data_IF_094661463312
#
_entry.id   IF_094661463312
#
_cell.length_a   1.000
_cell.length_b   1.000
_cell.length_c   1.000
_cell.angle_alpha   90.00
_cell.angle_beta   90.00
_cell.angle_gamma   90.00
#
_symmetry.space_group_name_H-M   'P 1'
#
loop_
_entity.id
_entity.type
_entity.pdbx_description
1 polymer ?
#
# COMPACT_ATOMS: atom_id res chain seq x y z
N UNK A 1 10.86 10.99 7.07
CA UNK A 1 9.14 10.43 6.55
C UNK A 1 8.58 9.29 7.63
N UNK A 2 7.27 8.99 8.13
CA UNK A 2 7.45 8.04 8.85
C UNK A 2 6.60 7.32 7.62
N UNK A 3 6.25 5.62 7.30
CA UNK A 3 4.90 5.49 6.83
C UNK A 3 4.44 4.25 6.95
N UNK A 4 4.79 3.42 8.09
CA UNK A 4 4.09 2.37 9.22
C UNK A 4 3.28 2.91 10.10
N UNK A 5 1.84 2.87 10.38
CA UNK A 5 0.77 2.88 11.16
C UNK A 5 0.90 1.57 12.29
N UNK A 6 0.93 0.35 12.04
CA UNK A 6 1.77 -0.31 13.27
C UNK A 6 2.60 -0.85 13.65
N UNK A 7 3.33 -1.36 14.94
CA UNK A 7 4.63 -1.88 15.34
C UNK A 7 5.01 -2.79 15.10
N UNK A 8 4.42 -3.67 14.86
CA UNK A 8 5.57 -4.78 13.71
C UNK A 8 5.35 -4.18 12.40
N UNK A 9 4.89 -2.94 11.66
CA UNK A 9 5.87 -2.62 10.51
C UNK A 9 6.76 -2.37 10.81
N UNK A 10 7.12 -1.43 11.73
CA UNK A 10 8.76 -0.93 11.82
C UNK A 10 9.44 -2.25 11.94
N UNK A 11 10.90 -1.91 11.01
CA UNK A 11 12.01 -3.19 11.87
C UNK A 11 12.24 -2.86 12.70
N UNK A 12 12.58 -4.13 13.56
CA UNK A 12 13.90 -4.51 14.64
C UNK A 12 14.64 -5.29 14.40
N UNK A 13 15.82 -5.11 14.77
CA UNK A 13 16.94 -6.04 14.56
C UNK A 13 17.34 -6.94 15.88
N UNK A 14 17.84 -8.18 15.91
CA UNK A 14 18.60 -8.75 16.99
C UNK A 14 19.84 -7.41 17.20
N UNK A 15 20.12 -7.55 18.55
CA UNK A 15 21.16 -6.64 19.00
C UNK A 15 22.58 -6.83 18.41
N UNK A 16 23.10 -8.02 18.03
CA UNK A 16 24.64 -8.30 17.80
C UNK A 16 24.55 -7.97 16.58
N UNK A 17 23.13 -8.64 15.64
CA UNK A 17 23.81 -8.57 13.86
C UNK A 17 23.21 -6.90 14.00
N UNK A 18 22.83 -5.92 14.86
CA UNK A 18 22.46 -4.64 14.28
C UNK A 18 24.29 -4.20 14.70
N UNK A 19 25.03 -4.47 15.90
CA UNK A 19 26.16 -4.07 16.05
C UNK A 19 27.64 -4.35 15.45
N UNK A 20 27.03 -5.76 14.48
CA UNK A 20 27.89 -6.23 13.29
C UNK A 20 27.82 -5.11 12.42
N UNK A 21 26.73 -4.81 11.85
CA UNK A 21 26.54 -4.17 10.83
C UNK A 21 26.73 -2.48 10.96
N UNK A 22 26.86 -2.04 12.50
CA UNK A 22 27.66 -0.63 12.48
C UNK A 22 29.29 -1.04 13.15
N UNK A 23 29.44 -2.15 12.59
CA UNK A 23 30.86 -2.08 13.15
C UNK A 23 31.96 -1.77 13.94
N UNK A 24 32.50 -0.29 13.82
CA UNK A 24 33.78 0.40 14.05
C UNK A 24 32.78 1.82 14.97
N UNK A 25 31.57 1.84 14.17
CA UNK A 25 30.35 3.16 14.48
C UNK A 25 30.58 3.76 16.24
N UNK A 26 30.30 2.43 16.81
CA UNK A 26 30.64 2.71 18.82
C UNK A 26 31.78 3.93 19.25
N UNK A 27 32.94 2.65 18.60
CA UNK A 27 34.31 3.77 18.55
C UNK A 27 34.18 4.91 18.10
N UNK A 28 33.95 5.21 17.22
CA UNK A 28 34.40 6.36 16.34
C UNK A 28 33.82 7.84 16.91
N UNK A 29 32.20 7.52 17.45
CA UNK A 29 31.55 7.83 18.09
C UNK A 29 32.03 8.31 19.53
N UNK A 30 32.57 7.34 19.99
CA UNK A 30 33.04 7.82 21.48
C UNK A 30 31.88 6.99 22.45
N UNK A 31 30.91 6.14 21.96
CA UNK A 31 30.51 5.57 22.66
C UNK A 31 30.29 4.25 23.23
N UNK A 32 29.48 3.06 23.93
CA UNK A 32 29.82 2.08 24.05
C UNK A 32 28.80 0.96 23.42
N UNK A 33 28.53 -0.18 23.19
CA UNK A 33 27.63 -0.37 22.15
C UNK A 33 26.26 -0.47 22.42
N UNK A 34 25.94 -0.39 24.11
CA UNK A 34 24.67 -0.62 24.53
C UNK A 34 24.10 0.59 24.48
N UNK A 35 24.86 1.96 24.68
CA UNK A 35 24.56 3.18 24.26
C UNK A 35 23.90 3.56 22.93
N UNK A 36 24.59 2.63 21.55
CA UNK A 36 24.48 2.74 20.14
C UNK A 36 22.88 1.92 20.32
N UNK A 37 22.51 0.82 20.93
CA UNK A 37 21.33 0.56 21.25
C UNK A 37 20.67 0.86 21.38
N UNK A 38 20.96 1.43 22.95
CA UNK A 38 20.01 2.31 23.52
C UNK A 38 19.24 3.51 22.27
N UNK A 39 19.84 3.96 21.71
CA UNK A 39 19.54 5.39 20.52
C UNK A 39 18.73 4.49 19.47
N UNK A 40 19.06 3.00 19.30
CA UNK A 40 17.82 2.35 18.39
C UNK A 40 16.73 1.98 19.05
N UNK A 41 16.35 2.27 20.22
CA UNK A 41 15.20 1.94 21.23
C UNK A 41 14.33 2.94 21.53
N UNK A 42 12.73 2.63 21.37
CA UNK A 42 12.00 3.58 21.61
C UNK A 42 12.22 4.00 23.39
N UNK A 43 12.55 3.10 23.90
CA UNK A 43 12.83 3.16 25.81
C UNK A 43 14.14 2.83 25.89
N UNK A 44 14.92 3.48 25.79
CA UNK A 44 16.85 3.38 26.36
C UNK A 44 16.51 2.52 27.53
N UNK A 45 17.54 1.75 27.93
CA UNK A 45 17.44 0.74 29.38
C UNK A 45 16.76 0.08 28.92
N UNK A 46 15.79 -0.40 27.91
CA UNK A 46 15.20 -1.80 28.32
C UNK A 46 15.56 -2.82 27.40
N UNK A 47 14.88 -4.00 27.56
CA UNK A 47 15.36 -5.56 26.41
C UNK A 47 14.50 -4.80 25.22
N UNK A 48 14.05 -3.99 24.55
CA UNK A 48 13.23 -3.30 23.27
C UNK A 48 14.51 -4.00 22.26
N UNK A 49 13.57 -4.47 21.23
CA UNK A 49 14.89 -4.84 20.29
C UNK A 49 15.20 -3.56 19.35
N UNK A 50 16.28 -3.17 18.81
CA UNK A 50 16.63 -1.79 18.36
C UNK A 50 16.03 -1.77 17.04
N UNK A 51 15.80 -0.72 16.51
CA UNK A 51 15.53 -0.43 15.16
C UNK A 51 15.60 0.72 14.57
N UNK A 52 15.57 0.75 13.44
CA UNK A 52 16.25 2.15 12.47
C UNK A 52 15.06 3.55 12.82
N UNK A 53 13.95 3.05 12.95
CA UNK A 53 12.71 4.17 13.33
C UNK A 53 13.09 5.12 14.44
N UNK A 54 13.40 4.48 15.85
CA UNK A 54 13.75 5.29 16.94
C UNK A 54 14.86 6.28 16.42
N UNK A 55 16.08 5.69 16.03
CA UNK A 55 17.25 6.09 15.44
C UNK A 55 17.41 7.84 14.70
N UNK A 56 16.14 7.14 13.42
CA UNK A 56 15.79 7.94 12.44
C UNK A 56 15.62 9.17 13.32
N UNK A 57 14.32 9.33 14.24
CA UNK A 57 13.70 10.30 15.18
C UNK A 57 14.63 10.97 15.50
N UNK A 58 15.66 10.63 16.12
CA UNK A 58 16.39 11.31 17.43
C UNK A 58 17.48 12.12 16.38
N UNK A 59 17.67 11.71 15.24
CA UNK A 59 18.72 12.34 14.62
C UNK A 59 18.06 13.39 13.22
N UNK A 60 16.95 13.32 13.19
CA UNK A 60 16.15 14.21 12.16
C UNK A 60 15.99 15.56 12.85
N UNK A 61 16.12 16.35 12.20
CA UNK A 61 15.26 17.38 12.41
C UNK A 61 13.81 18.06 12.56
N UNK A 62 13.29 17.33 11.44
CA UNK A 62 12.12 17.04 11.36
C UNK A 62 11.53 15.89 10.99
N UNK A 63 10.22 15.67 11.32
CA UNK A 63 10.08 14.20 10.89
C UNK A 63 7.67 14.34 10.47
N UNK A 64 7.76 13.93 9.16
CA UNK A 64 6.39 13.81 9.34
C UNK A 64 6.12 12.43 8.74
N UNK A 65 5.32 12.15 8.87
CA UNK A 65 4.02 11.43 8.25
C UNK A 65 3.08 11.36 7.25
N UNK A 66 2.64 10.29 6.23
CA UNK A 66 1.96 10.70 5.11
C UNK A 66 0.24 10.29 4.70
N UNK A 67 0.51 10.76 5.90
CA UNK A 67 -1.00 11.59 6.29
C UNK A 67 -2.01 12.31 7.78
N UNK A 68 -2.52 12.79 7.55
CA UNK A 68 -3.47 13.54 8.54
C UNK A 68 -3.14 12.42 10.05
N UNK A 69 -4.24 11.25 9.34
CA UNK A 69 -4.40 10.26 10.18
C UNK A 69 -3.39 9.46 10.61
N UNK A 70 -1.93 9.23 9.94
CA UNK A 70 -1.20 8.83 9.90
C UNK A 70 -0.39 9.15 11.06
N UNK A 71 -0.61 10.41 11.11
CA UNK A 71 0.31 11.50 11.64
C UNK A 71 -0.28 11.63 13.18
N UNK A 72 -1.66 11.23 13.37
CA UNK A 72 -1.92 11.09 14.77
C UNK A 72 -1.58 9.49 15.51
N UNK A 73 -1.64 8.80 14.11
CA UNK A 73 -0.90 7.39 15.10
C UNK A 73 0.72 7.25 15.17
N UNK A 74 0.93 8.20 14.53
CA UNK A 74 2.81 8.01 14.27
C UNK A 74 3.01 9.03 15.86
N UNK A 75 2.69 10.04 16.01
CA UNK A 75 2.77 10.58 17.00
C UNK A 75 2.31 9.94 18.45
N UNK A 76 1.41 8.88 18.33
CA UNK A 76 0.84 8.19 19.68
C UNK A 76 2.22 6.83 19.76
N UNK A 77 2.37 6.16 19.02
CA UNK A 77 3.39 5.42 18.73
C UNK A 77 5.12 5.81 19.51
N UNK A 78 5.05 7.09 18.80
CA UNK A 78 6.22 7.30 18.80
C UNK A 78 6.50 8.46 20.02
N UNK A 79 5.64 8.73 20.67
CA UNK A 79 5.67 9.24 22.27
C UNK A 79 6.58 8.86 23.06
N UNK A 80 7.04 7.51 23.32
CA UNK A 80 8.41 7.20 24.18
C UNK A 80 9.60 7.70 24.00
N UNK A 81 9.57 8.17 22.83
CA UNK A 81 11.21 9.03 22.45
C UNK A 81 10.90 10.63 22.64
N UNK A 82 9.71 10.73 23.12
CA UNK A 82 9.38 12.33 23.62
C UNK A 82 8.79 13.12 24.87
N UNK A 83 9.58 11.71 25.86
CA UNK A 83 9.36 12.10 27.46
C UNK A 83 8.01 11.47 27.39
N UNK A 84 7.31 10.79 26.64
CA UNK A 84 6.02 10.45 27.29
C UNK A 84 4.73 11.84 27.17
N UNK A 85 5.43 12.85 26.61
CA UNK A 85 4.34 14.19 26.01
C UNK A 85 2.98 13.54 25.82
N UNK A 86 2.25 14.52 25.66
CA UNK A 86 0.72 14.46 25.10
C UNK A 86 0.99 14.68 23.43
N UNK A 87 0.48 13.19 22.79
CA UNK A 87 0.52 13.16 21.52
C UNK A 87 0.25 14.14 20.38
N UNK A 88 -0.59 15.29 20.77
CA UNK A 88 -0.57 16.48 20.15
C UNK A 88 0.70 17.55 20.32
N UNK A 89 1.72 17.27 21.20
CA UNK A 89 2.74 18.19 21.41
C UNK A 89 3.80 17.34 20.96
N UNK A 90 4.11 15.89 20.36
CA UNK A 90 4.71 15.20 19.92
C UNK A 90 5.43 16.19 18.53
N UNK A 91 6.26 16.06 18.14
CA UNK A 91 7.02 16.52 16.99
C UNK A 91 6.73 15.96 15.55
N UNK A 92 5.67 15.35 15.40
CA UNK A 92 5.95 14.81 13.63
C UNK A 92 4.67 15.16 12.88
N UNK A 93 4.85 15.88 12.26
CA UNK A 93 3.77 16.81 11.48
C UNK A 93 3.47 15.38 10.09
N UNK A 94 2.83 16.10 9.53
CA UNK A 94 2.06 15.27 8.51
C UNK A 94 2.10 15.98 6.85
N UNK A 95 2.34 14.97 5.66
CA UNK A 95 2.30 15.73 4.07
C UNK A 95 1.73 14.37 3.57
N UNK A 96 0.38 14.24 3.16
CA UNK A 96 -0.25 13.69 2.40
C UNK A 96 0.11 13.76 1.15
N UNK A 97 0.37 12.02 1.25
CA UNK A 97 0.76 11.34 -0.31
C UNK A 97 0.11 12.06 -1.08
N UNK A 98 0.82 12.37 -2.53
CA UNK A 98 0.32 12.59 -3.88
C UNK A 98 -0.04 11.22 -4.23
N UNK A 99 -0.95 11.17 -5.65
CA UNK A 99 -1.26 10.48 -6.43
C UNK A 99 -0.61 11.02 -7.87
N UNK A 100 0.18 10.09 -8.32
CA UNK A 100 0.68 10.46 -9.45
C UNK A 100 -0.47 9.80 -10.86
N UNK A 101 -1.09 10.45 -11.07
CA UNK A 101 -2.04 10.17 -12.17
C UNK A 101 -1.99 9.26 -13.23
N UNK A 102 -0.29 9.73 -14.10
CA UNK A 102 -0.28 8.93 -15.16
C UNK A 102 0.12 7.59 -14.93
N UNK A 103 0.90 7.36 -13.78
CA UNK A 103 0.79 6.08 -13.00
C UNK A 103 -0.13 5.09 -13.02
N UNK A 104 -1.22 5.52 -12.81
CA UNK A 104 -2.47 4.86 -12.56
C UNK A 104 -3.49 4.56 -12.95
N UNK A 105 -3.51 5.64 -14.37
CA UNK A 105 -5.05 5.67 -15.16
C UNK A 105 -4.50 4.75 -16.23
N UNK A 106 -5.41 4.32 -16.58
CA UNK A 106 -5.15 3.35 -17.64
C UNK A 106 -5.57 4.30 -19.43
N UNK A 107 -4.83 3.13 -19.78
CA UNK A 107 -4.72 4.16 -21.48
C UNK A 107 -6.48 3.88 -21.63
N UNK A 108 -7.89 3.37 -21.72
CA UNK A 108 -8.98 4.03 -22.07
C UNK A 108 -9.84 4.81 -21.19
N UNK A 109 -9.60 4.97 -19.96
CA UNK A 109 -9.56 6.07 -19.17
C UNK A 109 -8.64 7.49 -19.15
N UNK A 110 -7.66 7.11 -19.62
CA UNK A 110 -6.62 8.59 -20.07
C UNK A 110 -7.54 9.24 -21.19
N UNK A 111 -7.67 8.41 -22.82
CA UNK A 111 -8.51 8.60 -23.97
C UNK A 111 -9.96 9.37 -23.18
N UNK A 112 -10.47 8.81 -22.55
CA UNK A 112 -12.01 9.05 -22.08
C UNK A 112 -11.73 10.55 -21.36
N UNK A 113 -11.07 10.69 -20.53
CA UNK A 113 -10.43 12.31 -19.97
C UNK A 113 -10.19 13.24 -21.00
N UNK A 114 -8.95 13.12 -22.04
CA UNK A 114 -8.94 13.65 -23.16
C UNK A 114 -9.49 14.12 -23.71
N UNK A 115 -10.52 13.72 -24.03
CA UNK A 115 -11.97 14.08 -24.50
C UNK A 115 -12.74 14.96 -24.26
N UNK A 116 -13.01 15.00 -22.01
CA UNK A 116 -13.96 15.65 -21.92
C UNK A 116 -13.14 16.96 -21.22
N UNK A 117 -11.83 16.22 -20.87
CA UNK A 117 -11.71 17.93 -20.24
C UNK A 117 -10.23 18.59 -21.07
N UNK A 118 -10.39 18.40 -21.82
CA UNK A 118 -9.51 19.02 -22.82
C UNK A 118 -8.05 19.53 -22.51
N UNK A 119 -7.47 19.53 -23.09
CA UNK A 119 -5.85 19.86 -23.70
C UNK A 119 -5.57 20.28 -22.19
N UNK A 120 -4.18 19.73 -22.23
CA UNK A 120 -3.33 20.00 -20.94
C UNK A 120 -4.13 19.98 -19.47
N UNK A 121 -5.15 18.95 -19.03
CA UNK A 121 -6.14 18.64 -18.26
C UNK A 121 -5.37 18.28 -16.88
N UNK A 122 -4.01 17.47 -17.53
CA UNK A 122 -2.88 16.61 -16.46
C UNK A 122 -2.44 17.82 -15.65
N UNK A 123 -1.78 18.52 -16.36
CA UNK A 123 -1.15 19.53 -15.61
C UNK A 123 -2.22 20.49 -14.62
N UNK A 124 -3.06 20.60 -14.97
CA UNK A 124 -4.53 21.02 -13.52
C UNK A 124 -5.07 20.26 -12.99
N UNK A 125 -4.26 18.64 -13.16
CA UNK A 125 -5.15 18.07 -12.09
C UNK A 125 -5.19 18.39 -10.71
N UNK A 126 -4.85 19.34 -9.86
CA UNK A 126 -4.55 19.76 -8.60
C UNK A 126 -5.79 20.64 -8.24
N UNK A 127 -6.26 21.30 -9.30
CA UNK A 127 -7.24 22.35 -9.50
C UNK A 127 -7.92 21.64 -9.42
N UNK A 128 -9.32 21.62 -8.62
CA UNK A 128 -10.77 21.20 -8.47
C UNK A 128 -11.64 21.63 -9.65
N UNK A 129 -11.22 22.78 -9.98
CA UNK A 129 -12.25 22.83 -11.32
C UNK A 129 -12.12 22.24 -12.83
N UNK A 130 -10.84 21.26 -12.90
CA UNK A 130 -10.43 20.73 -14.08
C UNK A 130 -11.99 19.43 -13.75
N UNK A 131 -11.65 19.21 -13.01
CA UNK A 131 -12.78 17.97 -12.72
C UNK A 131 -14.72 18.14 -13.19
N UNK A 132 -14.58 19.49 -13.25
CA UNK A 132 -16.09 19.94 -13.24
C UNK A 132 -16.75 19.08 -14.40
N UNK A 133 -15.88 19.28 -15.76
CA UNK A 133 -16.71 18.39 -16.43
C UNK A 133 -17.01 16.79 -16.85
N UNK A 134 -16.40 16.34 -15.16
CA UNK A 134 -16.45 14.66 -15.13
C UNK A 134 -18.04 14.29 -14.89
N UNK A 135 -19.02 14.94 -14.20
CA UNK A 135 -20.09 14.51 -14.28
C UNK A 135 -21.31 15.28 -15.45
N UNK A 136 -20.60 15.39 -16.68
CA UNK A 136 -21.47 15.62 -17.57
C UNK A 136 -20.68 14.92 -18.68
N UNK A 137 -19.78 13.32 -18.29
CA UNK A 137 -19.70 12.50 -19.17
C UNK A 137 -20.61 11.31 -19.34
N UNK A 138 -20.97 11.15 -20.58
CA UNK A 138 -22.29 10.24 -20.54
C UNK A 138 -22.02 8.61 -20.34
N UNK A 139 -22.65 8.17 -19.31
CA UNK A 139 -22.30 6.64 -18.48
C UNK A 139 -22.09 5.88 -19.45
N UNK A 140 -22.48 5.88 -20.66
CA UNK A 140 -22.29 4.86 -21.98
C UNK A 140 -20.78 4.71 -22.26
N UNK A 141 -20.18 6.13 -22.49
CA UNK A 141 -18.60 6.44 -22.43
C UNK A 141 -18.15 5.80 -21.47
N UNK A 142 -18.50 6.11 -20.40
CA UNK A 142 -17.83 6.05 -18.70
C UNK A 142 -17.65 4.02 -18.81
N UNK A 143 -18.72 3.82 -19.57
CA UNK A 143 -18.67 2.43 -18.92
C UNK A 143 -18.41 1.87 -19.94
N UNK A 144 -17.65 2.21 -21.48
CA UNK A 144 -17.52 1.28 -22.21
C UNK A 144 -15.77 1.88 -22.07
N UNK A 145 -15.64 2.47 -21.31
CA UNK A 145 -14.06 3.27 -21.14
C UNK A 145 -13.66 2.33 -20.08
N UNK A 146 -14.66 1.62 -18.95
CA UNK A 146 -14.39 0.86 -18.01
C UNK A 146 -14.39 -0.38 -18.37
N UNK A 147 -15.24 -1.74 -19.03
CA UNK A 147 -14.98 -2.48 -20.15
C UNK A 147 -14.10 -2.63 -20.72
N UNK A 148 -13.46 -1.68 -21.51
CA UNK A 148 -11.50 -1.63 -22.16
C UNK A 148 -11.22 -1.75 -20.89
N UNK A 149 -10.64 -1.20 -19.86
CA UNK A 149 -9.99 -1.54 -18.95
C UNK A 149 -10.21 -2.76 -18.28
N UNK A 150 -11.51 -3.34 -18.11
CA UNK A 150 -11.42 -4.73 -17.20
C UNK A 150 -10.96 -5.16 -18.51
N UNK A 151 -11.31 -5.41 -19.75
CA UNK A 151 -10.64 -6.20 -20.56
C UNK A 151 -9.07 -6.90 -20.45
N UNK A 152 -8.17 -5.46 -20.70
CA UNK A 152 -6.76 -5.28 -20.60
C UNK A 152 -6.62 -5.97 -18.91
N UNK A 153 -7.14 -6.03 -18.01
CA UNK A 153 -7.20 -6.46 -16.53
C UNK A 153 -7.00 -7.92 -16.98
N UNK A 154 -8.49 -8.88 -17.66
CA UNK A 154 -8.97 -9.87 -17.73
C UNK A 154 -7.61 -10.56 -18.80
N UNK A 155 -7.06 -9.76 -19.55
CA UNK A 155 -6.07 -10.41 -20.51
C UNK A 155 -4.75 -10.56 -19.93
N UNK A 156 -4.40 -9.75 -18.94
CA UNK A 156 -3.35 -10.03 -18.07
C UNK A 156 -3.29 -10.96 -17.37
N UNK A 157 -4.11 -11.12 -16.53
CA UNK A 157 -4.25 -11.94 -15.13
C UNK A 157 -4.31 -13.44 -16.28
N UNK A 158 -4.93 -13.23 -17.08
CA UNK A 158 -4.69 -14.72 -18.29
C UNK A 158 -3.39 -15.48 -18.28
N UNK A 159 -3.21 -14.18 -19.08
CA UNK A 159 -1.84 -14.40 -19.65
C UNK A 159 -0.79 -15.20 -18.21
N UNK A 160 -0.76 -13.84 -17.15
CA UNK A 160 0.24 -14.22 -15.93
C UNK A 160 -0.25 -15.74 -15.43
N UNK A 161 -1.41 -16.11 -15.45
CA UNK A 161 -1.64 -16.95 -14.70
C UNK A 161 -1.44 -18.57 -15.48
N UNK A 162 -1.44 -18.13 -16.58
CA UNK A 162 -0.87 -19.33 -17.68
C UNK A 162 0.63 -19.44 -17.32
N UNK A 163 1.57 -18.26 -17.93
CA UNK A 163 2.98 -18.16 -17.43
C UNK A 163 3.36 -18.90 -16.58
N UNK A 164 3.05 -17.94 -14.84
CA UNK A 164 3.31 -18.88 -13.51
C UNK A 164 2.74 -20.14 -13.34
N UNK A 165 1.99 -20.60 -14.00
CA UNK A 165 1.31 -22.05 -13.62
C UNK A 165 2.62 -22.70 -14.55
N UNK A 166 2.79 -23.06 -15.65
CA UNK A 166 3.91 -23.65 -16.63
C UNK A 166 5.25 -23.60 -15.77
N UNK A 167 5.60 -22.46 -14.99
CA UNK A 167 6.78 -22.15 -14.62
C UNK A 167 6.47 -22.75 -13.39
N UNK A 168 5.59 -23.27 -13.13
CA UNK A 168 5.51 -24.07 -11.49
C UNK A 168 5.85 -25.51 -11.96
N UNK A 169 5.28 -26.33 -13.30
CA UNK A 169 5.89 -27.33 -13.58
C UNK A 169 3.89 -27.83 -13.62
N UNK A 170 3.02 -26.78 -13.12
CA UNK A 170 1.66 -27.54 -13.66
C UNK A 170 1.42 -28.13 -14.75
N UNK A 171 0.25 -29.19 -15.13
CA UNK A 171 -0.18 -30.16 -15.97
C UNK A 171 -0.56 -28.93 -17.41
N UNK A 172 -0.05 -28.56 -18.80
CA UNK A 172 -0.85 -27.74 -20.10
C UNK A 172 -2.42 -27.82 -19.45
N UNK A 173 -2.88 -29.26 -19.34
CA UNK A 173 -4.21 -28.72 -19.91
C UNK A 173 -4.86 -28.50 -18.79
N UNK A 174 -4.89 -28.53 -17.49
CA UNK A 174 -5.28 -27.37 -15.91
C UNK A 174 -5.01 -26.25 -16.49
N UNK A 175 -3.63 -25.68 -16.86
CA UNK A 175 -2.91 -24.43 -17.00
C UNK A 175 -4.10 -23.31 -18.39
N UNK A 176 -4.21 -24.65 -19.21
CA UNK A 176 -5.46 -24.12 -20.28
C UNK A 176 -6.94 -23.58 -19.67
N UNK A 177 -6.78 -24.54 -18.79
CA UNK A 177 -8.80 -24.66 -18.04
C UNK A 177 -8.62 -23.12 -17.53
N UNK A 178 -7.75 -22.90 -16.63
CA UNK A 178 -7.32 -21.35 -16.08
C UNK A 178 -7.63 -20.46 -16.89
N UNK A 179 -7.31 -20.14 -18.04
CA UNK A 179 -7.36 -19.33 -18.89
C UNK A 179 -8.40 -18.88 -19.10
N UNK A 180 -9.05 -19.62 -19.23
CA UNK A 180 -11.02 -18.98 -19.50
C UNK A 180 -11.64 -19.34 -18.41
N UNK A 181 -11.44 -18.99 -17.39
CA UNK A 181 -12.05 -18.93 -15.60
C UNK A 181 -12.74 -17.35 -15.63
N UNK A 182 -11.64 -16.26 -15.91
CA UNK A 182 -12.02 -15.09 -15.90
C UNK A 182 -13.12 -14.81 -17.16
N UNK A 183 -13.82 -13.80 -16.91
CA UNK A 183 -14.65 -13.04 -17.94
C UNK A 183 -14.64 -11.51 -18.13
N UNK A 184 -14.41 -11.01 -19.26
CA UNK A 184 -14.36 -9.97 -19.61
C UNK A 184 -15.94 -9.02 -19.33
N UNK A 185 -16.92 -9.43 -19.37
CA UNK A 185 -18.38 -9.10 -19.14
C UNK A 185 -18.27 -9.59 -17.14
N UNK A 186 -17.73 -9.64 -16.72
CA UNK A 186 -18.08 -10.12 -15.20
C UNK A 186 -17.46 -9.04 -14.30
N UNK A 187 -18.58 -8.83 -13.07
CA UNK A 187 -18.15 -7.67 -12.10
C UNK A 187 -16.88 -8.45 -11.81
N UNK A 188 -15.76 -7.49 -11.89
CA UNK A 188 -14.18 -8.23 -11.00
C UNK A 188 -13.84 -6.83 -9.94
N UNK A 189 -13.48 -8.19 -9.14
CA UNK A 189 -13.22 -6.98 -7.47
C UNK A 189 -11.72 -7.00 -7.64
N UNK A 190 -10.81 -6.29 -7.63
CA UNK A 190 -9.37 -6.14 -7.11
C UNK A 190 -9.10 -6.17 -5.95
N UNK A 191 -8.51 -7.03 -5.73
CA UNK A 191 -7.70 -6.86 -3.65
C UNK A 191 -6.25 -6.55 -4.54
N UNK A 192 -5.12 -5.45 -4.45
CA UNK A 192 -3.80 -5.34 -4.51
C UNK A 192 -3.08 -4.57 -3.64
N UNK A 193 -2.89 -5.38 -2.88
CA UNK A 193 -2.22 -4.74 -1.30
C UNK A 193 -1.34 -5.82 -0.91
N UNK A 194 0.12 -5.38 0.13
CA UNK A 194 0.50 -6.11 0.65
C UNK A 194 -0.19 -7.27 1.87
N UNK A 195 -0.47 -7.62 2.31
CA UNK A 195 -1.14 -9.20 2.85
C UNK A 195 -0.58 -8.96 4.50
N UNK A 196 -1.32 -8.09 5.27
CA UNK A 196 -1.25 -7.67 6.64
C UNK A 196 -2.76 -7.40 6.95
N UNK A 197 -2.33 -7.51 8.70
CA UNK A 197 -3.86 -7.63 9.66
C UNK A 197 -4.33 -6.44 9.38
N UNK A 198 -3.70 -4.90 9.33
CA UNK A 198 -4.78 -3.99 9.05
C UNK A 198 -5.43 -3.47 7.76
N UNK A 199 -4.59 -4.11 6.74
CA UNK A 199 -5.30 -4.55 5.21
C UNK A 199 -6.81 -4.93 5.36
N UNK A 200 -6.96 -6.13 5.84
CA UNK A 200 -8.75 -6.43 6.77
C UNK A 200 -8.78 -6.98 5.39
N UNK A 201 -8.00 -8.46 4.77
CA UNK A 201 -8.52 -8.91 3.66
C UNK A 201 -9.22 -9.88 4.48
N UNK A 202 -9.17 -10.51 5.45
CA UNK A 202 -10.14 -11.63 6.31
C UNK A 202 -11.56 -10.93 5.92
N UNK A 203 -11.76 -9.62 6.05
CA UNK A 203 -13.03 -8.86 6.33
C UNK A 203 -13.97 -10.12 4.84
N UNK A 204 -13.27 -10.71 3.99
CA UNK A 204 -14.07 -11.02 2.84
C UNK A 204 -14.24 -12.54 3.03
N UNK A 205 -13.95 -13.31 4.59
CA UNK A 205 -14.39 -14.71 4.85
C UNK A 205 -15.10 -14.31 6.14
N UNK A 206 -15.38 -13.11 6.99
CA UNK A 206 -15.94 -13.02 8.11
C UNK A 206 -17.12 -13.59 8.16
N UNK A 207 -18.06 -13.38 6.77
CA UNK A 207 -19.23 -13.96 6.82
C UNK A 207 -18.96 -15.43 5.84
N UNK A 208 -19.06 -16.53 5.79
CA UNK A 208 -19.08 -16.78 4.94
C UNK A 208 -20.03 -17.34 3.89
N UNK A 209 -21.19 -17.07 4.65
CA UNK A 209 -22.57 -17.63 3.91
C UNK A 209 -23.09 -16.34 3.02
N UNK A 210 -22.55 -15.07 3.94
CA UNK A 210 -22.57 -13.97 2.53
C UNK A 210 -22.15 -14.11 1.48
N UNK A 211 -20.54 -14.54 1.49
CA UNK A 211 -19.88 -14.14 0.47
C UNK A 211 -20.12 -15.47 -0.50
N UNK A 212 -20.27 -16.67 0.05
CA UNK A 212 -21.23 -17.43 -0.80
C UNK A 212 -22.37 -17.45 -1.78
N UNK A 213 -22.71 -16.16 -1.37
CA UNK A 213 -24.32 -15.94 -1.64
C UNK A 213 -23.78 -14.87 -2.81
N UNK A 214 -22.77 -14.09 -2.87
CA UNK A 214 -22.80 -13.24 -3.54
C UNK A 214 -21.82 -13.83 -4.55
N UNK A 215 -20.92 -14.93 -4.76
CA UNK A 215 -20.55 -15.26 -5.50
C UNK A 215 -21.52 -16.24 -6.39
N UNK A 216 -22.19 -17.09 -5.66
CA UNK A 216 -23.23 -18.36 -6.09
C UNK A 216 -24.54 -17.83 -6.50
N UNK A 217 -25.13 -16.85 -6.20
CA UNK A 217 -26.68 -16.86 -5.99
C UNK A 217 -27.26 -15.63 -6.99
N UNK A 218 -26.32 -14.58 -7.46
CA UNK A 218 -26.42 -13.47 -8.06
C UNK A 218 -25.71 -13.22 -9.02
N UNK A 219 -26.12 -11.96 -10.33
CA UNK A 219 -24.62 -11.65 -11.04
C UNK A 219 -23.59 -12.30 -10.80
N UNK A 220 -22.62 -12.94 -12.18
CA UNK A 220 -21.78 -12.96 -11.67
C UNK A 220 -20.63 -12.02 -11.00
N UNK A 221 -19.64 -12.54 -10.23
CA UNK A 221 -18.86 -11.90 -9.77
C UNK A 221 -17.56 -12.75 -9.49
N UNK A 222 -16.12 -12.06 -10.08
CA UNK A 222 -15.18 -12.46 -10.01
C UNK A 222 -13.89 -11.80 -9.26
N UNK A 223 -13.35 -12.78 -8.58
CA UNK A 223 -12.12 -11.61 -8.17
C UNK A 223 -10.57 -11.54 -8.06
N UNK A 224 -9.68 -10.92 -8.11
CA UNK A 224 -8.42 -10.90 -8.65
C UNK A 224 -7.29 -10.34 -7.18
N UNK A 225 -7.16 -11.58 -6.22
CA UNK A 225 -6.26 -11.06 -5.45
C UNK A 225 -4.59 -11.27 -5.85
N UNK A 226 -3.98 -9.80 -5.51
CA UNK A 226 -2.38 -9.68 -5.33
C UNK A 226 -2.07 -9.11 -4.18
N UNK A 227 -0.89 -9.21 -3.94
CA UNK A 227 0.01 -8.93 -2.77
C UNK A 227 1.13 -10.12 -2.19
N UNK A 228 2.40 -9.30 -1.48
CA UNK A 228 3.49 -10.34 -0.80
C UNK A 228 2.77 -10.59 0.65
N UNK A 229 2.77 -11.77 0.94
CA UNK A 229 2.89 -11.62 2.07
C UNK A 229 4.12 -11.72 3.06
#
# INVERSE_FOLDING_TARGET
TTHTPVPAGNEAYEPDSLLEAFADLPGRLGIDDERLLDLCRARPGTDEWPGMTPLALRFTRRTNAVSKRHGEVAREMWRPLFDDRPADEVPITHVTNGVHLPSFLSPPMKHLLDRHLGEGWLARASDEATWAPVDSIPDEELWAARNDARRLLVDYVRAKSVQDRLLRGEDPDSVMAVAETFSEDTLTLGFARRIATYKRLFLLTYDPERVRRIFTEGPRVQMVVAGKA
#
